data_IF_067621623622
#
_entry.id   IF_067621623622
#
_cell.length_a   1.000
_cell.length_b   1.000
_cell.length_c   1.000
_cell.angle_alpha   90.00
_cell.angle_beta   90.00
_cell.angle_gamma   90.00
#
_symmetry.space_group_name_H-M   'P 1'
#
loop_
_entity.id
_entity.type
_entity.pdbx_description
1 polymer ?
#
# COMPACT_ATOMS: atom_id res chain seq x y z
N UNK A 1 -4.74 -2.25 -20.41
CA UNK A 1 -5.30 -0.87 -19.64
C UNK A 1 -5.53 0.31 -20.52
N UNK A 2 -6.18 1.18 -20.18
CA UNK A 2 -6.17 2.45 -20.70
C UNK A 2 -5.45 3.46 -20.32
N UNK A 3 -4.67 3.97 -21.69
CA UNK A 3 -3.36 5.22 -20.97
C UNK A 3 -4.43 6.30 -20.48
N UNK A 4 -3.76 6.85 -19.40
CA UNK A 4 -4.43 7.34 -18.59
C UNK A 4 -3.36 9.00 -18.47
N UNK A 5 -3.63 9.92 -18.23
CA UNK A 5 -2.84 11.64 -18.74
C UNK A 5 -2.33 12.20 -17.74
N UNK A 6 -2.18 12.68 -17.48
CA UNK A 6 -2.20 14.66 -16.90
C UNK A 6 -1.69 15.66 -17.29
N UNK A 7 -2.99 16.61 -17.59
CA UNK A 7 -1.97 17.70 -18.11
C UNK A 7 -2.30 19.19 -17.95
N UNK A 8 -1.30 20.00 -17.63
CA UNK A 8 -1.56 21.50 -17.02
C UNK A 8 -2.05 22.21 -17.90
N UNK A 9 -2.95 23.08 -17.45
CA UNK A 9 -3.97 23.97 -18.90
C UNK A 9 -3.85 25.27 -18.33
N UNK A 10 -4.16 26.60 -19.24
CA UNK A 10 -4.40 27.67 -18.73
C UNK A 10 -6.11 27.52 -17.95
N UNK A 11 -6.22 28.27 -16.82
CA UNK A 11 -7.72 28.21 -16.18
C UNK A 11 -8.55 29.52 -17.34
N UNK A 12 -8.07 30.04 -18.03
CA UNK A 12 -8.60 31.13 -18.89
C UNK A 12 -8.97 30.61 -20.21
N UNK A 13 -9.59 30.06 -20.82
CA UNK A 13 -9.66 29.80 -22.39
C UNK A 13 -9.31 31.16 -23.27
N UNK A 14 -9.07 32.07 -22.51
CA UNK A 14 -8.64 33.16 -23.78
C UNK A 14 -6.99 33.66 -23.52
N UNK A 15 -6.38 32.32 -22.19
CA UNK A 15 -4.96 32.86 -22.08
C UNK A 15 -4.28 32.20 -23.14
N UNK A 16 -3.71 32.78 -24.13
CA UNK A 16 -3.11 32.23 -25.41
C UNK A 16 -1.47 32.31 -25.44
N UNK A 17 -0.88 32.97 -24.17
CA UNK A 17 0.53 32.25 -23.09
C UNK A 17 1.24 30.98 -23.29
N UNK A 18 0.21 30.05 -23.32
CA UNK A 18 0.62 28.92 -23.10
C UNK A 18 0.95 28.80 -21.02
N UNK A 19 1.66 27.33 -20.53
CA UNK A 19 1.84 27.41 -19.46
C UNK A 19 3.20 27.52 -19.36
N UNK A 20 3.51 27.99 -17.97
CA UNK A 20 5.52 28.05 -18.18
C UNK A 20 5.73 26.56 -17.68
N UNK A 21 6.67 26.21 -18.27
CA UNK A 21 7.59 25.17 -17.91
C UNK A 21 7.83 25.13 -16.50
N UNK A 22 7.71 25.51 -15.91
CA UNK A 22 8.43 25.60 -14.01
C UNK A 22 6.64 24.89 -13.65
N UNK A 23 5.84 25.90 -14.06
CA UNK A 23 4.47 25.18 -13.52
C UNK A 23 4.03 24.25 -13.92
N UNK A 24 4.46 23.85 -15.32
CA UNK A 24 3.94 21.99 -15.59
C UNK A 24 4.60 21.33 -15.09
N UNK A 25 6.18 21.71 -14.73
CA UNK A 25 7.06 20.66 -14.26
C UNK A 25 6.81 20.69 -12.76
N UNK A 26 6.81 21.54 -12.20
CA UNK A 26 6.66 21.07 -10.51
C UNK A 26 4.77 20.55 -10.49
N UNK A 27 3.71 20.71 -11.56
CA UNK A 27 2.72 20.29 -11.04
C UNK A 27 3.13 18.67 -11.48
N UNK A 28 3.76 18.28 -12.09
CA UNK A 28 3.74 16.88 -12.30
C UNK A 28 4.75 16.37 -11.49
N UNK A 29 5.71 17.02 -10.68
CA UNK A 29 6.38 16.43 -9.46
C UNK A 29 5.37 16.30 -8.55
N UNK A 30 4.75 17.10 -7.92
CA UNK A 30 3.01 16.68 -7.10
C UNK A 30 2.67 15.58 -7.40
N UNK A 31 2.38 15.42 -8.88
CA UNK A 31 1.23 14.33 -8.75
C UNK A 31 2.10 13.23 -8.92
N UNK A 32 3.26 12.95 -9.43
CA UNK A 32 4.21 12.44 -9.36
C UNK A 32 4.17 11.43 -7.73
N UNK A 33 4.39 12.58 -6.91
CA UNK A 33 4.74 12.24 -5.57
C UNK A 33 3.47 12.22 -4.69
N UNK A 34 2.50 12.04 -5.12
CA UNK A 34 1.56 12.08 -4.30
C UNK A 34 0.66 10.85 -5.38
N UNK A 35 0.72 10.30 -6.29
CA UNK A 35 0.97 8.83 -6.73
C UNK A 35 1.85 7.74 -5.89
N UNK A 36 2.79 7.96 -5.97
CA UNK A 36 3.53 7.15 -5.34
C UNK A 36 3.25 7.38 -3.71
N UNK A 37 2.95 8.15 -2.73
CA UNK A 37 3.08 8.02 -1.45
C UNK A 37 1.32 7.30 -1.42
N UNK A 38 0.25 7.88 -2.10
CA UNK A 38 -0.58 6.29 -1.87
C UNK A 38 -0.37 4.73 -2.35
N UNK A 39 0.21 4.97 -3.38
CA UNK A 39 0.76 3.73 -3.71
C UNK A 39 1.83 3.18 -2.75
N UNK A 40 2.52 3.70 -2.30
CA UNK A 40 3.24 3.03 -1.15
C UNK A 40 2.15 2.83 0.34
N UNK A 41 1.50 3.21 0.80
CA UNK A 41 0.60 3.21 1.30
C UNK A 41 -0.53 1.99 1.28
N UNK A 42 -0.83 1.50 0.22
CA UNK A 42 -1.48 0.19 -0.77
C UNK A 42 -0.77 -0.84 -0.46
N UNK A 43 0.76 -1.00 -0.87
CA UNK A 43 1.87 -1.51 -1.10
C UNK A 43 1.57 -2.40 0.73
N UNK A 44 2.26 -1.43 1.65
CA UNK A 44 2.20 -1.00 3.09
C UNK A 44 1.17 -1.98 3.80
N UNK A 45 0.12 -1.93 3.17
CA UNK A 45 -1.40 -2.16 4.29
C UNK A 45 -1.57 -4.01 3.57
N UNK A 46 -1.42 -4.13 1.70
CA UNK A 46 -1.75 -5.04 1.13
C UNK A 46 -0.97 -6.27 1.57
N UNK A 47 0.37 -5.56 1.47
CA UNK A 47 1.82 -6.75 2.61
C UNK A 47 1.89 -7.07 3.72
N UNK A 48 1.14 -6.21 4.44
CA UNK A 48 1.29 -6.02 6.16
C UNK A 48 2.97 -5.32 6.14
N UNK A 49 3.50 -5.04 5.65
CA UNK A 49 4.87 -4.30 5.49
C UNK A 49 4.47 -3.38 6.72
N UNK A 50 6.18 -3.58 7.45
CA UNK A 50 6.32 -2.91 8.61
C UNK A 50 7.26 -1.88 8.38
N UNK A 51 7.98 -1.69 7.77
CA UNK A 51 9.61 -0.77 7.22
C UNK A 51 8.86 0.01 6.12
N UNK A 52 10.15 0.68 5.15
CA UNK A 52 9.93 1.48 3.95
C UNK A 52 9.85 0.26 2.93
N UNK A 53 9.04 0.43 1.95
CA UNK A 53 8.67 0.33 0.99
C UNK A 53 9.85 -0.22 0.00
N UNK A 54 10.44 -1.28 -0.58
CA UNK A 54 11.42 -1.16 -1.25
C UNK A 54 11.63 0.04 -2.64
N UNK A 55 12.64 0.22 -2.58
CA UNK A 55 13.15 1.12 -4.31
C UNK A 55 12.20 0.11 -5.97
N UNK A 56 12.59 -1.08 -5.78
CA UNK A 56 11.86 -1.69 -6.71
C UNK A 56 10.39 -1.84 -7.04
N UNK A 57 9.61 -1.81 -5.36
CA UNK A 57 8.38 -1.89 -5.92
C UNK A 57 7.73 -0.41 -5.72
N UNK A 58 8.22 0.67 -4.95
CA UNK A 58 8.00 2.55 -5.19
C UNK A 58 7.88 3.08 -6.75
N UNK A 59 9.01 1.71 -7.92
CA UNK A 59 9.43 2.39 -9.15
C UNK A 59 7.84 1.87 -10.10
N UNK A 60 6.99 1.19 -9.37
CA UNK A 60 5.31 0.85 -9.63
C UNK A 60 5.03 1.99 -10.29
N UNK A 61 4.59 3.05 -9.53
CA UNK A 61 4.29 3.56 -9.55
C UNK A 61 5.09 5.31 -10.31
N UNK A 62 6.27 4.99 -10.93
CA UNK A 62 6.53 5.75 -11.74
C UNK A 62 5.99 6.37 -12.60
N UNK A 63 5.56 7.92 -12.84
CA UNK A 63 4.81 8.20 -14.50
C UNK A 63 5.90 8.68 -15.81
N UNK A 64 6.17 8.47 -16.41
CA UNK A 64 6.42 9.18 -17.55
C UNK A 64 6.18 10.17 -18.51
N UNK A 65 7.08 10.31 -18.66
CA UNK A 65 6.52 12.19 -19.92
C UNK A 65 6.45 11.22 -21.49
N UNK A 66 5.18 11.30 -21.88
CA UNK A 66 4.94 10.79 -22.89
C UNK A 66 3.71 11.09 -23.94
N UNK A 67 4.10 10.84 -25.24
CA UNK A 67 3.14 11.24 -26.16
C UNK A 67 3.39 12.69 -26.85
N UNK A 68 2.51 13.16 -28.16
CA UNK A 68 2.46 14.33 -28.53
C UNK A 68 2.26 15.75 -28.04
N UNK A 69 2.12 15.73 -26.62
CA UNK A 69 1.58 16.42 -25.56
C UNK A 69 2.27 16.98 -24.44
N UNK A 70 3.00 16.52 -24.31
CA UNK A 70 3.81 16.96 -23.11
C UNK A 70 3.55 16.80 -21.98
N UNK A 71 2.45 15.74 -21.61
CA UNK A 71 1.45 15.19 -20.56
C UNK A 71 2.14 14.10 -20.04
N UNK A 72 1.84 14.10 -18.85
CA UNK A 72 2.49 12.50 -17.94
C UNK A 72 1.47 11.29 -18.49
N UNK A 73 2.01 10.16 -18.90
CA UNK A 73 1.13 9.73 -19.25
C UNK A 73 1.70 7.86 -18.15
N UNK A 74 0.64 7.03 -17.72
CA UNK A 74 1.05 6.02 -17.10
C UNK A 74 1.30 4.95 -18.44
N UNK A 75 2.79 5.30 -18.12
CA UNK A 75 3.20 4.04 -19.27
C UNK A 75 2.25 2.43 -19.39
N UNK A 76 2.27 2.12 -20.25
CA UNK A 76 1.97 0.64 -20.16
C UNK A 76 3.26 -0.22 -19.27
N UNK A 77 3.06 -0.37 -17.45
CA UNK A 77 4.00 -1.74 -17.57
C UNK A 77 3.98 -3.04 -18.20
N UNK A 78 4.09 -3.83 -18.88
CA UNK A 78 4.25 -4.92 -19.59
C UNK A 78 3.65 -5.45 -18.11
N UNK A 79 2.06 -5.63 -18.16
CA UNK A 79 2.01 -6.39 -17.06
C UNK A 79 0.45 -5.57 -16.40
N UNK A 80 -0.79 -6.58 -16.32
CA UNK A 80 -1.63 -5.81 -15.29
C UNK A 80 -1.07 -5.45 -13.71
N UNK A 81 -1.05 -4.19 -13.97
CA UNK A 81 -0.26 -3.52 -12.53
C UNK A 81 -1.38 -3.16 -11.84
N UNK A 82 -2.28 -3.94 -10.99
CA UNK A 82 -3.33 -3.82 -10.35
C UNK A 82 -2.97 -2.95 -8.52
N UNK A 83 -1.80 -2.74 -8.72
CA UNK A 83 -1.15 -1.80 -7.51
C UNK A 83 -1.34 -0.36 -7.81
N UNK A 84 -0.71 -0.27 -9.41
CA UNK A 84 -0.77 1.20 -10.03
C UNK A 84 -2.25 1.11 -10.26
N UNK A 85 -3.04 0.24 -10.88
CA UNK A 85 -4.05 0.76 -10.64
C UNK A 85 -4.97 0.87 -9.82
N UNK A 86 -4.96 0.34 -8.69
CA UNK A 86 -5.22 0.91 -7.46
C UNK A 86 -5.40 2.60 -7.06
N UNK A 87 -3.84 2.64 -7.07
CA UNK A 87 -3.03 4.03 -6.77
C UNK A 87 -3.88 5.05 -7.70
N UNK A 88 -3.77 4.94 -8.59
CA UNK A 88 -4.51 5.56 -9.64
C UNK A 88 -6.26 5.75 -9.59
N UNK A 89 -6.58 4.83 -9.31
CA UNK A 89 -8.49 5.02 -8.57
C UNK A 89 -8.20 5.65 -7.64
N UNK A 90 -7.37 5.44 -6.41
CA UNK A 90 -7.87 6.42 -5.37
C UNK A 90 -7.32 7.58 -5.26
N UNK A 91 -5.98 8.22 -6.52
CA UNK A 91 -5.55 9.36 -6.56
C UNK A 91 -6.79 9.88 -7.56
N UNK A 92 -7.37 9.39 -8.87
CA UNK A 92 -8.49 10.25 -9.59
C UNK A 92 -9.59 10.39 -8.49
N UNK A 93 -10.22 9.73 -7.80
CA UNK A 93 -11.29 9.75 -6.88
C UNK A 93 -11.12 10.76 -6.20
N UNK A 94 -9.42 11.05 -5.20
CA UNK A 94 -9.69 11.89 -4.58
C UNK A 94 -9.35 13.25 -5.42
N UNK A 95 -9.15 13.58 -6.33
CA UNK A 95 -9.05 14.78 -7.31
C UNK A 95 -10.51 14.95 -7.64
N UNK A 96 -11.16 14.43 -7.96
CA UNK A 96 -12.91 14.27 -8.20
C UNK A 96 -13.44 15.12 -6.84
N UNK A 97 -13.55 14.21 -5.67
CA UNK A 97 -14.22 14.76 -4.48
C UNK A 97 -13.43 15.90 -3.93
N UNK A 98 -11.83 16.39 -4.43
CA UNK A 98 -11.90 17.77 -3.74
C UNK A 98 -12.37 18.67 -4.92
N UNK A 99 -13.07 18.35 -5.69
CA UNK A 99 -13.86 19.52 -6.55
C UNK A 99 -15.00 19.40 -6.48
N UNK A 100 -15.83 18.41 -5.50
CA UNK A 100 -17.23 18.69 -4.93
C UNK A 100 -17.34 19.43 -3.71
N UNK A 101 -16.48 19.61 -2.95
CA UNK A 101 -16.71 19.98 -1.45
C UNK A 101 -17.03 19.17 -0.43
N UNK A 102 -16.98 17.29 -0.91
CA UNK A 102 -17.30 16.42 -0.17
C UNK A 102 -16.04 15.81 0.87
N UNK A 103 -14.74 16.35 0.26
CA UNK A 103 -13.50 16.12 0.88
C UNK A 103 -13.19 15.08 2.02
N UNK A 104 -13.72 16.07 3.18
CA UNK A 104 -13.73 15.54 4.43
C UNK A 104 -14.09 13.68 4.94
N UNK A 105 -15.37 13.43 3.89
CA UNK A 105 -15.91 12.09 4.52
C UNK A 105 -15.17 11.23 3.19
N UNK A 106 -14.38 11.37 2.04
CA UNK A 106 -13.73 11.04 1.24
C UNK A 106 -12.59 10.56 1.87
N UNK A 107 -11.74 11.88 2.37
CA UNK A 107 -10.11 11.29 3.31
C UNK A 107 -10.44 10.63 4.43
N UNK A 108 -11.33 10.38 4.87
CA UNK A 108 -11.52 9.51 6.10
C UNK A 108 -11.96 8.18 5.61
N UNK A 109 -12.62 7.83 4.77
CA UNK A 109 -13.02 6.67 4.25
C UNK A 109 -11.93 5.85 3.35
N UNK A 110 -10.63 6.50 2.98
CA UNK A 110 -9.60 5.81 2.09
C UNK A 110 -8.23 6.25 2.18
N UNK A 111 -8.14 6.97 4.02
CA UNK A 111 -6.93 7.66 4.17
C UNK A 111 -6.83 7.13 5.74
N UNK A 112 -7.36 6.26 6.49
CA UNK A 112 -7.83 5.73 7.78
C UNK A 112 -6.26 5.93 9.12
N UNK A 113 -5.29 6.02 7.92
CA UNK A 113 -4.06 6.37 9.18
C UNK A 113 -3.72 8.07 8.87
N UNK A 114 -3.63 8.49 10.05
CA UNK A 114 -3.35 9.91 10.34
C UNK A 114 -2.42 10.48 9.56
N UNK A 115 -1.08 9.88 9.41
CA UNK A 115 0.12 9.97 9.25
C UNK A 115 -0.31 9.97 7.82
N UNK A 116 -0.84 9.13 7.48
CA UNK A 116 -1.26 8.83 5.33
C UNK A 116 -1.58 10.22 5.21
N UNK A 117 -2.85 10.39 5.68
CA UNK A 117 -3.50 11.36 5.20
C UNK A 117 -2.93 12.51 5.47
N UNK A 118 -2.27 13.00 6.57
CA UNK A 118 -1.24 14.33 6.57
C UNK A 118 -0.45 14.31 5.27
N UNK A 119 0.32 13.39 5.05
CA UNK A 119 0.73 13.21 3.65
C UNK A 119 0.36 13.36 2.41
N UNK A 120 -0.76 12.65 2.22
CA UNK A 120 -2.05 13.08 0.98
C UNK A 120 -2.11 14.57 1.33
N UNK A 121 -2.74 15.33 2.35
CA UNK A 121 -2.98 16.26 2.58
C UNK A 121 -2.62 17.39 2.08
N UNK A 122 -0.71 17.50 2.44
CA UNK A 122 0.31 18.03 2.70
C UNK A 122 0.71 18.16 1.11
N UNK A 123 1.11 16.50 0.22
CA UNK A 123 0.91 16.96 -1.05
C UNK A 123 -0.26 17.38 -1.94
N UNK A 124 -0.99 17.64 -1.80
CA UNK A 124 -2.74 18.13 -2.30
C UNK A 124 -2.43 20.28 -1.72
N UNK A 125 -1.82 19.88 -0.78
CA UNK A 125 -1.82 21.80 -0.86
C UNK A 125 -0.32 22.10 -1.53
N UNK A 126 0.78 21.00 -1.98
CA UNK A 126 1.96 21.79 -2.55
C UNK A 126 1.22 21.39 -3.99
N UNK A 127 0.90 20.30 -4.31
CA UNK A 127 -0.32 20.58 -5.69
C UNK A 127 -1.15 21.60 -5.94
N UNK A 128 -1.85 22.29 -5.26
CA UNK A 128 -3.20 23.32 -5.53
C UNK A 128 -2.07 24.98 -5.23
N UNK A 129 -1.10 24.56 -4.73
CA UNK A 129 0.01 26.17 -4.87
C UNK A 129 0.38 26.17 -5.45
N UNK A 130 0.91 25.29 -6.97
CA UNK A 130 1.30 25.17 -7.31
C UNK A 130 0.56 25.59 -9.01
N UNK A 131 -0.52 24.86 -8.70
CA UNK A 131 -1.36 25.22 -10.03
C UNK A 131 -2.47 26.66 -10.00
N UNK A 132 -2.29 27.84 -9.19
CA UNK A 132 -2.41 29.12 -9.20
C UNK A 132 -2.55 29.69 -10.35
N UNK A 133 -3.76 29.51 -10.76
CA UNK A 133 -3.94 30.23 -12.41
C UNK A 133 -4.28 29.26 -13.33
N UNK A 134 -3.99 27.67 -13.29
CA UNK A 134 -3.69 26.65 -14.05
C UNK A 134 -4.69 25.57 -13.67
N UNK A 135 -4.75 24.81 -14.97
CA UNK A 135 -5.86 23.94 -13.99
C UNK A 135 -5.26 21.72 -14.49
N UNK A 136 -5.19 21.61 -13.93
CA UNK A 136 -4.53 20.11 -13.87
C UNK A 136 -6.01 18.87 -14.53
N UNK A 137 -5.63 18.67 -15.57
CA UNK A 137 -6.33 17.74 -16.68
C UNK A 137 -5.47 16.87 -16.21
N UNK A 138 -6.64 15.65 -15.95
CA UNK A 138 -6.31 14.16 -15.90
C UNK A 138 -7.56 12.76 -16.24
N UNK A 139 -7.28 12.09 -16.65
CA UNK A 139 -7.71 11.06 -17.04
C UNK A 139 -7.46 10.06 -18.53
N UNK A 140 -8.80 9.41 -18.52
CA UNK A 140 -8.37 8.68 -20.05
C UNK A 140 -9.21 9.75 -20.97
N UNK A 141 -8.50 9.37 -22.54
CA UNK A 141 -8.95 9.81 -23.69
C UNK A 141 -10.47 9.87 -23.64
N UNK A 142 -11.59 8.82 -23.33
CA UNK A 142 -12.86 9.26 -22.96
C UNK A 142 -13.72 10.06 -21.69
N UNK A 143 -12.64 10.12 -20.74
CA UNK A 143 -13.18 10.78 -19.76
C UNK A 143 -12.06 11.80 -19.26
N UNK A 144 -11.87 13.01 -19.43
CA UNK A 144 -10.82 13.75 -19.13
C UNK A 144 -11.75 14.52 -17.90
N UNK A 145 -11.27 14.56 -16.99
CA UNK A 145 -11.75 16.04 -15.95
C UNK A 145 -10.61 16.40 -15.15
N UNK A 146 -11.13 17.52 -14.49
CA UNK A 146 -10.21 18.94 -14.75
C UNK A 146 -10.04 19.54 -12.80
N UNK A 147 -9.07 19.48 -11.97
CA UNK A 147 -8.86 19.88 -10.85
C UNK A 147 -8.20 21.33 -10.77
N UNK A 148 -8.82 21.75 -10.08
CA UNK A 148 -8.50 23.50 -10.23
C UNK A 148 -7.97 24.13 -8.76
N UNK A 149 -7.77 23.13 -8.06
CA UNK A 149 -7.23 23.60 -6.86
C UNK A 149 -8.14 23.85 -5.55
N UNK A 150 -7.79 23.98 -4.28
CA UNK A 150 -8.72 24.11 -3.42
C UNK A 150 -8.08 25.37 -2.37
N UNK A 151 -9.17 25.90 -1.70
CA UNK A 151 -8.60 26.52 -0.46
C UNK A 151 -7.69 25.65 0.54
N UNK A 152 -6.34 26.03 0.99
CA UNK A 152 -5.40 25.16 2.06
C UNK A 152 -6.61 24.96 3.00
N UNK A 153 -6.69 25.92 3.97
CA UNK A 153 -7.80 25.51 5.09
C UNK A 153 -8.77 23.87 4.93
N UNK A 154 -9.10 24.13 3.46
CA UNK A 154 -10.50 23.34 3.36
C UNK A 154 -9.52 21.73 3.49
N UNK A 155 -8.39 21.82 2.91
CA UNK A 155 -7.31 20.66 2.67
C UNK A 155 -7.68 20.08 4.10
N UNK A 156 -6.69 21.31 5.26
CA UNK A 156 -6.22 20.75 6.16
C UNK A 156 -7.34 20.02 7.19
N UNK A 157 -8.46 20.85 6.64
CA UNK A 157 -9.47 20.43 7.91
C UNK A 157 -9.60 18.72 7.93
N UNK A 158 -9.42 18.23 7.03
CA UNK A 158 -9.69 17.06 6.62
C UNK A 158 -8.61 15.89 7.19
N UNK A 159 -7.70 16.33 7.68
CA UNK A 159 -6.31 15.79 8.56
C UNK A 159 -7.15 15.00 10.04
N UNK A 160 -8.24 14.51 10.21
CA UNK A 160 -9.04 13.79 10.94
C UNK A 160 -8.72 12.83 11.43
N UNK A 161 -8.19 12.03 12.26
CA UNK A 161 -7.90 11.11 12.65
C UNK A 161 -9.24 9.65 12.41
N UNK A 162 -8.64 8.84 11.82
CA UNK A 162 -9.08 7.28 11.49
C UNK A 162 -8.28 6.26 11.01
N UNK A 163 -8.73 5.20 11.17
CA UNK A 163 -8.02 3.89 11.99
C UNK A 163 -7.81 2.98 10.42
N UNK A 164 -6.53 3.13 10.18
CA UNK A 164 -5.99 2.61 8.94
C UNK A 164 -5.40 0.94 9.74
N UNK A 165 -5.89 0.39 9.52
CA UNK A 165 -5.01 -1.59 9.72
C UNK A 165 -3.56 -1.54 8.76
N UNK A 166 -2.67 -1.50 10.03
CA UNK A 166 -1.47 -1.80 9.08
C UNK A 166 -0.89 -3.28 10.67
N UNK A 167 0.30 -3.67 10.22
CA UNK A 167 0.97 -5.01 10.92
C UNK A 167 2.26 -4.28 11.45
N UNK A 168 2.78 -4.57 12.87
CA UNK A 168 3.69 -4.21 13.75
C UNK A 168 4.25 -5.51 14.17
N UNK A 169 5.42 -6.02 14.42
CA UNK A 169 6.34 -7.56 14.64
C UNK A 169 7.39 -6.97 15.74
N UNK A 170 7.28 -8.05 16.88
CA UNK A 170 7.76 -7.79 17.66
C UNK A 170 7.40 -8.66 19.09
N UNK A 171 8.04 -8.25 20.14
CA UNK A 171 7.91 -9.19 21.32
C UNK A 171 7.19 -8.30 22.61
N UNK A 172 5.81 -8.61 22.82
CA UNK A 172 4.92 -7.67 23.86
C UNK A 172 5.85 -7.84 24.99
N UNK A 173 6.20 -6.63 25.41
CA UNK A 173 6.90 -6.92 27.00
C UNK A 173 6.07 -5.44 28.04
N UNK A 174 6.13 -6.25 28.79
CA UNK A 174 5.23 -5.04 29.84
C UNK A 174 6.06 -3.83 30.46
N UNK A 175 6.12 -2.66 30.31
CA UNK A 175 6.16 -1.66 31.12
C UNK A 175 6.74 -1.88 32.38
N UNK A 176 8.01 -1.72 32.58
CA UNK A 176 8.89 -1.68 34.27
C UNK A 176 8.45 -0.74 35.10
N UNK A 177 8.11 0.41 34.54
CA UNK A 177 7.60 2.00 35.31
C UNK A 177 6.27 1.70 34.96
N UNK A 178 5.35 1.67 33.85
CA UNK A 178 4.06 1.85 34.11
C UNK A 178 3.30 0.16 34.34
N UNK A 179 3.19 -0.45 35.42
CA UNK A 179 2.70 -1.82 35.30
C UNK A 179 1.78 -2.06 34.33
N UNK A 180 0.91 -1.40 34.01
CA UNK A 180 -0.76 -1.49 33.19
C UNK A 180 -0.12 -1.27 31.56
N UNK A 181 0.63 -0.67 31.10
CA UNK A 181 0.90 -0.65 30.04
C UNK A 181 1.86 -1.75 29.44
N UNK A 182 1.90 -1.60 27.99
CA UNK A 182 2.40 -2.99 27.16
C UNK A 182 3.21 -1.92 26.18
N UNK A 183 4.62 -2.56 25.91
CA UNK A 183 5.28 -1.94 24.53
C UNK A 183 5.53 -3.53 24.06
N UNK A 184 5.35 -3.07 22.79
CA UNK A 184 6.19 -3.42 21.49
C UNK A 184 7.43 -3.55 20.94
N UNK A 185 8.42 -4.79 21.41
CA UNK A 185 9.91 -4.18 21.04
C UNK A 185 10.24 -5.57 19.92
N UNK A 186 11.32 -4.99 19.32
CA UNK A 186 12.05 -5.50 18.12
C UNK A 186 13.73 -4.52 18.48
N UNK A 187 14.48 -4.63 17.47
CA UNK A 187 16.10 -4.40 17.05
C UNK A 187 16.05 -3.19 16.99
N UNK A 188 14.75 -2.69 16.17
CA UNK A 188 14.47 -1.63 15.65
C UNK A 188 14.10 -0.44 16.38
N UNK A 189 13.23 -1.13 17.85
CA UNK A 189 11.45 0.23 17.97
C UNK A 189 11.07 -0.71 20.18
N UNK A 190 10.84 0.43 20.61
CA UNK A 190 10.66 0.16 21.64
C UNK A 190 9.07 1.10 21.66
N UNK A 191 8.02 0.89 20.96
CA UNK A 191 6.87 1.52 21.15
C UNK A 191 5.63 1.36 22.24
N UNK A 192 4.96 1.85 22.52
CA UNK A 192 3.59 1.75 23.21
C UNK A 192 2.99 1.38 22.40
N UNK A 193 2.02 -0.01 23.09
CA UNK A 193 0.41 -0.71 22.54
C UNK A 193 -0.42 0.04 23.68
N UNK A 194 -1.42 0.41 22.74
CA UNK A 194 -2.74 0.41 22.72
C UNK A 194 -3.85 -0.65 22.29
N UNK A 195 -4.83 -1.51 23.06
CA UNK A 195 -5.36 -3.17 22.82
C UNK A 195 -6.89 -1.83 22.42
N UNK A 196 -7.64 -2.54 21.37
CA UNK A 196 -9.12 -2.19 21.70
C UNK A 196 -9.46 -2.68 22.67
N UNK A 197 -11.09 -2.24 22.57
CA UNK A 197 -11.64 -2.88 23.75
C UNK A 197 -11.89 -4.32 23.65
N UNK A 198 -12.01 -4.97 22.45
CA UNK A 198 -12.29 -6.17 21.64
C UNK A 198 -11.53 -7.03 22.29
N UNK A 199 -10.25 -6.81 22.63
CA UNK A 199 -9.32 -7.76 23.02
C UNK A 199 -8.74 -7.74 24.59
N UNK A 200 -9.38 -8.72 25.17
CA UNK A 200 -9.32 -9.33 26.71
C UNK A 200 -7.87 -8.88 27.15
N UNK A 201 -8.19 -8.15 28.57
CA UNK A 201 -6.81 -7.86 29.16
C UNK A 201 -6.11 -9.16 29.60
N UNK A 202 -6.95 -10.23 30.11
CA UNK A 202 -6.28 -11.55 30.33
C UNK A 202 -5.85 -12.27 29.76
N UNK A 203 -5.85 -11.72 27.65
CA UNK A 203 -5.43 -12.73 26.70
C UNK A 203 -3.69 -11.74 26.96
N UNK A 204 -3.48 -10.63 26.73
CA UNK A 204 -2.22 -9.96 27.21
C UNK A 204 -1.04 -10.23 27.79
N UNK A 205 -0.93 -10.89 28.89
CA UNK A 205 -0.07 -11.78 29.21
C UNK A 205 0.36 -12.80 28.31
N UNK A 206 -0.57 -13.82 28.01
CA UNK A 206 -0.27 -15.21 27.17
C UNK A 206 0.14 -14.65 25.50
N UNK A 207 0.29 -13.18 25.07
CA UNK A 207 0.77 -13.07 23.87
C UNK A 207 2.22 -12.48 24.33
N UNK A 208 2.11 -12.05 25.51
CA UNK A 208 3.60 -11.95 25.76
C UNK A 208 4.66 -12.58 25.85
N UNK A 209 4.26 -13.56 26.68
CA UNK A 209 4.66 -15.66 26.76
C UNK A 209 4.78 -16.41 25.25
N UNK A 210 4.31 -15.88 24.67
CA UNK A 210 4.46 -16.72 23.20
C UNK A 210 5.57 -16.11 22.49
N UNK A 211 6.54 -15.62 22.55
CA UNK A 211 7.76 -14.55 21.55
C UNK A 211 6.82 -13.76 21.15
N UNK A 212 7.95 -13.81 19.94
CA UNK A 212 7.33 -12.69 19.17
C UNK A 212 5.96 -12.77 18.07
N UNK A 213 5.46 -11.64 18.19
CA UNK A 213 3.73 -11.68 17.59
C UNK A 213 3.60 -10.40 16.40
N UNK A 214 2.36 -10.92 15.70
CA UNK A 214 2.24 -9.88 14.41
C UNK A 214 1.20 -9.14 15.29
N UNK A 215 1.23 -7.57 15.37
CA UNK A 215 -0.17 -6.66 16.08
C UNK A 215 -0.26 -6.11 14.95
N UNK A 216 -1.62 -6.44 14.94
CA UNK A 216 -2.59 -5.63 13.79
C UNK A 216 -3.28 -4.56 14.14
N UNK A 217 -3.34 -3.26 13.71
CA UNK A 217 -3.97 -2.30 14.55
C UNK A 217 -3.26 -0.70 14.01
N UNK A 218 -3.39 0.15 14.31
CA UNK A 218 -2.91 1.22 13.81
C UNK A 218 -1.31 2.03 14.44
N UNK A 219 -0.68 1.68 13.41
CA UNK A 219 0.75 2.07 13.13
C UNK A 219 0.86 3.32 13.09
N UNK A 220 1.56 3.83 13.93
CA UNK A 220 1.84 5.48 13.76
C UNK A 220 3.50 5.37 12.75
N UNK A 221 3.94 6.36 12.59
CA UNK A 221 5.20 6.49 12.05
C UNK A 221 5.28 8.17 11.88
N UNK A 222 6.73 8.40 12.22
CA UNK A 222 7.63 9.72 12.24
C UNK A 222 7.69 9.89 10.84
N UNK A 223 8.28 11.26 10.36
CA UNK A 223 8.33 11.73 9.09
C UNK A 223 9.74 10.45 8.42
N UNK A 224 10.41 9.84 8.56
CA UNK A 224 11.10 8.79 8.37
C UNK A 224 10.48 7.92 8.88
N UNK A 225 9.27 7.18 8.67
CA UNK A 225 8.56 6.35 8.37
C UNK A 225 9.04 5.38 9.66
N UNK A 226 9.84 5.48 10.62
CA UNK A 226 9.71 5.00 11.84
C UNK A 226 8.47 4.73 12.84
N UNK A 227 8.23 3.30 13.31
CA UNK A 227 7.22 3.19 13.89
C UNK A 227 7.24 3.94 15.08
N UNK A 228 6.35 4.91 15.86
CA UNK A 228 6.09 5.23 16.74
C UNK A 228 5.19 4.90 17.86
N UNK A 229 4.09 4.39 17.42
CA UNK A 229 2.97 3.83 18.11
C UNK A 229 2.81 2.89 17.55
N UNK A 230 1.61 1.28 18.38
CA UNK A 230 0.57 0.92 18.26
C UNK A 230 -0.75 1.30 18.02
N UNK A 231 -1.90 1.66 18.17
CA UNK A 231 -2.92 2.04 18.86
C UNK A 231 -3.91 1.14 18.37
N UNK A 232 -5.12 1.31 19.00
CA UNK A 232 -6.39 0.11 18.47
C UNK A 232 -6.32 -1.04 17.73
N UNK A 233 -5.55 -1.85 18.81
CA UNK A 233 -4.80 -3.53 18.38
C UNK A 233 -6.05 -4.17 18.39
N UNK A 234 -6.27 -4.07 16.83
CA UNK A 234 -7.74 -5.24 16.70
C UNK A 234 -7.29 -6.99 16.20
N UNK A 235 -5.78 -6.99 16.72
CA UNK A 235 -5.39 -8.42 16.43
C UNK A 235 -4.01 -8.60 16.90
N UNK A 236 -3.69 -9.89 17.45
CA UNK A 236 -1.92 -10.35 17.86
C UNK A 236 -2.09 -11.83 17.66
N UNK A 237 -0.96 -12.22 16.92
CA UNK A 237 -0.88 -13.62 16.64
C UNK A 237 0.51 -14.01 16.86
N UNK A 238 0.27 -15.09 17.42
CA UNK A 238 1.34 -15.99 17.75
C UNK A 238 2.44 -16.57 16.38
N UNK A 239 1.02 -17.17 15.73
CA UNK A 239 1.57 -17.49 14.46
C UNK A 239 0.01 -17.60 13.36
N UNK A 240 0.28 -16.49 13.01
CA UNK A 240 -1.08 -16.16 12.15
C UNK A 240 -0.81 -16.72 10.41
N UNK A 241 -2.03 -17.24 10.47
CA UNK A 241 -2.32 -17.19 8.68
C UNK A 241 -2.47 -15.72 8.27
N UNK A 242 -1.41 -16.09 7.66
CA UNK A 242 -1.69 -14.46 6.56
C UNK A 242 -2.64 -15.45 5.52
N UNK A 243 -3.91 -14.14 4.67
CA UNK A 243 -4.31 -14.23 4.03
C UNK A 243 -4.18 -13.35 2.74
N UNK A 244 -3.32 -13.79 1.09
CA UNK A 244 -3.07 -12.67 0.31
C UNK A 244 -4.19 -13.16 -0.60
N UNK A 245 -5.43 -11.95 -0.87
CA UNK A 245 -6.09 -11.49 -1.87
C UNK A 245 -5.22 -11.08 -3.35
N UNK A 246 -4.16 -10.49 -3.15
CA UNK A 246 -3.48 -10.27 -4.08
C UNK A 246 -2.17 -10.47 -4.10
N UNK A 247 -1.36 -11.02 -4.82
CA UNK A 247 0.11 -11.33 -5.00
C UNK A 247 0.48 -9.78 -5.72
N UNK A 248 1.61 -9.30 -5.44
CA UNK A 248 2.23 -8.52 -5.71
C UNK A 248 3.84 -8.08 -5.65
N UNK A 249 4.29 -8.00 -6.70
CA UNK A 249 6.23 -7.37 -6.99
C UNK A 249 5.93 -6.47 -7.76
N UNK A 250 7.76 -5.96 -8.02
CA UNK A 250 8.29 -5.33 -8.82
C UNK A 250 8.20 -5.59 -10.28
N UNK A 251 7.87 -7.07 -10.58
CA UNK A 251 7.53 -7.49 -11.79
C UNK A 251 6.21 -7.84 -12.42
N UNK A 252 5.06 -8.19 -11.62
CA UNK A 252 3.90 -7.90 -11.69
C UNK A 252 2.97 -8.06 -10.49
N UNK A 253 1.58 -8.26 -10.63
CA UNK A 253 0.79 -8.24 -9.54
C UNK A 253 -0.62 -9.30 -10.00
N UNK A 254 -1.24 -9.82 -9.54
CA UNK A 254 -2.12 -10.74 -9.55
C UNK A 254 -3.19 -10.81 -8.34
N UNK A 255 -4.69 -10.78 -8.90
CA UNK A 255 -6.00 -10.84 -8.07
C UNK A 255 -6.41 -12.18 -7.70
N UNK A 256 -6.43 -12.67 -6.73
CA UNK A 256 -7.17 -14.04 -6.36
C UNK A 256 -8.60 -13.80 -5.67
N UNK A 257 -9.44 -14.86 -6.36
CA UNK A 257 -10.54 -14.89 -5.86
C UNK A 257 -10.69 -15.91 -4.45
N UNK A 258 -10.14 -16.60 -4.26
CA UNK A 258 -9.59 -17.59 -3.12
C UNK A 258 -8.28 -16.82 -2.17
N UNK A 259 -8.22 -16.60 -1.74
CA UNK A 259 -6.95 -16.51 -0.68
C UNK A 259 -5.56 -17.19 -0.98
N UNK A 260 -4.41 -16.77 -1.27
CA UNK A 260 -3.32 -17.75 -0.80
C UNK A 260 -2.78 -17.49 0.52
N UNK A 261 -3.37 -18.99 1.21
CA UNK A 261 -2.47 -18.57 2.56
C UNK A 261 -1.01 -19.13 2.44
N UNK A 262 -0.39 -18.07 3.78
CA UNK A 262 0.65 -17.91 4.10
C UNK A 262 1.10 -18.67 5.46
N UNK A 263 1.72 -19.85 6.51
CA UNK A 263 1.72 -19.97 7.35
C UNK A 263 3.20 -19.03 7.85
N UNK A 264 3.09 -18.64 8.77
CA UNK A 264 4.33 -17.94 9.76
C UNK A 264 4.78 -18.80 10.57
N UNK A 265 5.93 -19.01 11.02
CA UNK A 265 6.77 -19.66 11.69
C UNK A 265 7.91 -18.42 12.27
N UNK A 266 8.38 -18.29 13.22
CA UNK A 266 9.55 -17.50 14.12
C UNK A 266 10.67 -18.41 14.53
N UNK A 267 11.75 -18.63 13.82
CA UNK A 267 13.21 -19.30 14.97
C UNK A 267 14.07 -18.52 15.55
N UNK A 268 13.69 -18.45 17.26
CA UNK A 268 14.36 -17.92 18.31
C UNK A 268 16.02 -17.55 18.32
N UNK A 269 16.64 -19.19 18.38
CA UNK A 269 17.44 -19.30 17.94
C UNK A 269 18.09 -18.53 16.76
N UNK A 270 17.72 -18.73 15.70
CA UNK A 270 18.30 -18.29 14.41
C UNK A 270 17.82 -16.58 14.38
N UNK A 271 16.83 -15.96 15.11
CA UNK A 271 16.54 -14.79 14.67
C UNK A 271 15.36 -14.82 13.12
N UNK A 272 14.90 -15.98 12.89
CA UNK A 272 14.59 -16.24 11.52
C UNK A 272 12.95 -15.85 11.49
N UNK A 273 12.42 -15.32 10.20
CA UNK A 273 10.88 -15.53 10.19
C UNK A 273 10.85 -16.57 8.75
N UNK A 274 9.57 -17.44 9.07
CA UNK A 274 9.31 -17.93 7.83
C UNK A 274 7.67 -17.69 7.21
N UNK A 275 7.82 -17.71 5.97
CA UNK A 275 6.47 -17.81 5.68
C UNK A 275 6.82 -19.50 4.96
N UNK A 276 5.62 -19.97 4.83
CA UNK A 276 5.41 -21.11 3.81
C UNK A 276 3.87 -21.69 3.51
N UNK A 277 4.01 -22.12 2.56
CA UNK A 277 2.38 -22.67 1.80
C UNK A 277 2.38 -24.40 1.45
N UNK A 278 2.15 -25.35 2.44
CA UNK A 278 2.72 -27.00 2.06
C UNK A 278 2.33 -27.11 0.48
N UNK A 279 0.42 -26.49 0.36
CA UNK A 279 0.14 -26.78 -0.83
C UNK A 279 0.67 -27.01 -2.38
N UNK A 280 1.47 -25.74 -2.20
CA UNK A 280 2.59 -25.51 -3.60
C UNK A 280 3.81 -25.60 -3.20
N UNK A 281 4.35 -26.10 -2.54
CA UNK A 281 6.04 -26.73 -2.02
C UNK A 281 6.68 -24.48 -1.65
N UNK A 282 6.13 -23.72 -0.90
CA UNK A 282 6.54 -22.61 -1.08
C UNK A 282 7.05 -22.30 0.60
N UNK A 283 8.63 -22.21 0.83
CA UNK A 283 9.08 -21.87 1.83
C UNK A 283 10.21 -20.98 2.07
N UNK A 284 9.68 -19.74 2.26
CA UNK A 284 10.63 -18.87 2.68
C UNK A 284 10.95 -18.76 3.63
N UNK A 285 12.40 -18.23 4.26
CA UNK A 285 13.19 -17.77 5.55
C UNK A 285 13.92 -16.94 5.60
N UNK A 286 13.89 -15.55 6.27
CA UNK A 286 14.86 -14.39 6.26
C UNK A 286 14.89 -13.75 7.87
N UNK A 287 15.56 -13.05 7.81
CA UNK A 287 16.28 -12.49 9.23
C UNK A 287 14.86 -11.19 9.13
N UNK A 288 14.33 -10.69 8.21
CA UNK A 288 13.78 -9.67 8.15
C UNK A 288 11.71 -10.08 8.03
N UNK A 289 10.74 -9.93 8.28
CA UNK A 289 9.54 -9.93 8.29
C UNK A 289 9.22 -9.30 6.96
N UNK A 290 9.50 -7.88 6.20
CA UNK A 290 9.42 -7.66 5.28
C UNK A 290 9.82 -7.79 4.21
N UNK A 291 11.16 -8.86 3.88
CA UNK A 291 12.11 -9.92 3.00
C UNK A 291 11.33 -10.83 3.24
N UNK A 292 10.81 -11.69 4.15
CA UNK A 292 10.33 -12.60 4.17
C UNK A 292 8.69 -12.61 3.35
N UNK A 293 7.72 -11.77 3.25
CA UNK A 293 6.91 -11.42 2.78
C UNK A 293 7.24 -11.08 1.56
N UNK A 294 8.07 -9.93 0.87
CA UNK A 294 8.58 -9.76 -0.38
C UNK A 294 8.77 -11.01 -1.18
N UNK A 295 9.67 -11.59 -0.45
CA UNK A 295 10.08 -13.32 -1.41
C UNK A 295 9.08 -14.22 -1.28
N UNK A 296 7.81 -13.81 -0.43
CA UNK A 296 6.86 -14.72 -0.49
C UNK A 296 5.86 -14.64 -1.22
N UNK A 297 6.17 -13.27 -2.03
CA UNK A 297 4.95 -12.75 -2.89
C UNK A 297 6.02 -13.16 -4.42
N UNK A 298 6.97 -12.63 -4.15
CA UNK A 298 7.95 -13.11 -5.56
C UNK A 298 8.01 -14.43 -6.13
N UNK A 299 8.23 -15.41 -5.04
CA UNK A 299 7.70 -16.78 -5.00
C UNK A 299 6.41 -17.44 -6.09
N UNK A 300 5.49 -16.40 -5.13
CA UNK A 300 4.36 -17.11 -5.78
C UNK A 300 4.05 -16.34 -6.63
N UNK A 301 4.77 -15.22 -7.22
CA UNK A 301 4.44 -15.18 -8.67
C UNK A 301 5.11 -15.90 -9.82
N UNK A 302 5.81 -16.65 -9.79
CA UNK A 302 6.62 -17.02 -10.21
C UNK A 302 6.31 -18.87 -10.06
N UNK A 303 5.54 -19.33 -9.50
CA UNK A 303 4.68 -20.46 -9.38
C UNK A 303 3.63 -20.48 -10.24
N UNK A 304 2.89 -18.88 -10.81
CA UNK A 304 1.87 -18.67 -11.35
C UNK A 304 2.41 -18.46 -12.79
N UNK A 305 3.86 -18.30 -12.94
CA UNK A 305 4.01 -17.79 -14.53
C UNK A 305 4.64 -19.30 -14.81
N UNK A 306 4.97 -20.03 -13.79
CA UNK A 306 5.35 -21.87 -14.34
C UNK A 306 4.33 -22.86 -14.84
N UNK A 307 3.48 -22.47 -13.73
CA UNK A 307 2.33 -23.47 -13.51
C UNK A 307 0.96 -22.90 -14.29
N UNK A 308 0.64 -21.75 -14.42
CA UNK A 308 -0.59 -21.46 -15.04
C UNK A 308 -0.47 -20.77 -15.85
N UNK A 309 0.51 -19.68 -16.27
CA UNK A 309 0.78 -18.99 -17.67
C UNK A 309 1.51 -20.02 -18.46
N UNK A 310 1.14 -21.20 -18.63
CA UNK A 310 2.06 -21.96 -19.74
C UNK A 310 1.31 -22.92 -20.45
N UNK A 311 1.33 -23.14 -21.69
CA UNK A 311 0.75 -24.35 -22.18
C UNK A 311 1.29 -25.22 -22.18
N UNK A 312 2.06 -25.71 -21.16
CA UNK A 312 2.98 -27.21 -20.65
C UNK A 312 1.57 -27.66 -20.15
N UNK A 313 2.05 -29.18 -20.69
CA UNK A 313 0.93 -30.24 -19.65
C UNK A 313 2.20 -30.89 -18.13
N UNK A 314 1.31 -30.92 -17.57
CA UNK A 314 2.05 -31.17 -16.07
C UNK A 314 1.20 -32.55 -15.65
N UNK A 315 1.74 -33.75 -14.70
CA UNK A 315 1.71 -34.65 -14.13
C UNK A 315 2.04 -35.01 -12.73
N UNK A 316 0.98 -35.42 -12.24
CA UNK A 316 1.66 -35.57 -10.79
C UNK A 316 1.39 -34.52 -9.91
N UNK A 317 2.60 -34.58 -8.74
CA UNK A 317 2.57 -33.19 -8.13
C UNK A 317 2.73 -31.94 -9.00
N UNK A 318 2.97 -31.75 -9.56
CA UNK A 318 2.78 -30.44 -10.69
C UNK A 318 2.05 -30.32 -11.44
N UNK A 319 0.86 -31.19 -11.09
CA UNK A 319 -0.62 -31.22 -12.01
C UNK A 319 -1.33 -30.57 -10.72
N UNK A 320 -0.39 -31.08 -8.99
CA UNK A 320 -1.48 -30.91 -7.94
C UNK A 320 -1.59 -29.48 -7.78
N UNK A 321 -0.35 -29.03 -8.00
CA UNK A 321 0.25 -27.21 -7.45
C UNK A 321 -0.22 -26.45 -8.73
N UNK A 322 -0.60 -27.29 -9.86
CA UNK A 322 -1.44 -26.15 -11.02
C UNK A 322 -2.56 -26.11 -10.46
N UNK A 323 -3.48 -27.35 -10.51
CA UNK A 323 -4.53 -26.91 -9.43
C UNK A 323 -5.02 -26.12 -8.37
N UNK A 324 -4.12 -26.48 -7.68
CA UNK A 324 -4.33 -25.40 -7.05
C UNK A 324 -4.44 -24.19 -7.05
N UNK A 325 -3.16 -23.89 -8.00
CA UNK A 325 -3.11 -22.05 -8.06
C UNK A 325 -4.35 -21.72 -8.97
N UNK A 326 -4.63 -22.15 -9.88
CA UNK A 326 -6.03 -22.55 -10.97
C UNK A 326 -7.41 -22.07 -9.72
N UNK A 327 -7.35 -23.00 -8.96
CA UNK A 327 -8.65 -22.51 -7.67
C UNK A 327 -8.32 -21.16 -7.24
N UNK A 328 -7.22 -20.39 -7.12
CA UNK A 328 -7.44 -19.26 -6.39
C UNK A 328 -7.68 -17.81 -7.35
N UNK A 329 -7.63 -18.42 -8.60
CA UNK A 329 -7.98 -17.18 -9.84
C UNK A 329 -9.45 -17.19 -9.92
N UNK A 330 -9.99 -15.89 -10.35
CA UNK A 330 -10.98 -15.76 -10.88
C UNK A 330 -11.46 -16.37 -12.61
N UNK A 331 -12.93 -16.89 -12.60
CA UNK A 331 -13.61 -17.51 -13.80
C UNK A 331 -12.64 -17.18 -14.75
N UNK A 332 -12.76 -15.80 -14.92
CA UNK A 332 -12.27 -14.85 -16.19
C UNK A 332 -11.09 -15.16 -16.66
N UNK A 333 -10.26 -15.46 -15.94
CA UNK A 333 -8.45 -15.72 -15.84
C UNK A 333 -8.05 -17.48 -16.21
N UNK A 334 -9.04 -17.84 -16.25
CA UNK A 334 -8.68 -19.36 -16.90
C UNK A 334 -9.34 -19.44 -17.85
#
# INVERSE_FOLDING_TARGET
MRSFSFRVIPADSDNKDGVPIAVAGQTMVDVQKLLTDIGCMLLRTSMRLQNEIPESLVKKFDLTIGGNNGGLTTGPSEGNDEALEGAMNILCATLDFLGTGAVGTWMKDNFEDEEARTVVAKDLVDLTDHLKGYVLEYGSDDNIRQFKGLEREKILEYTVRTEWLSAAVGKIQRDEIKKNHWNLTNDQFLVPLSFDKNIASSDIPDFAKAGPVIVVGNVARNKEGHITSVEKITGCYTIPNLKFHRIITSNGDRNLLNPLIALTGYDEEKDIWSLYNDDVGIYINKPSWDECVISFHEYALFLFETYVDTDKQFEGEEQEIREYLMSLLPAADL
#
